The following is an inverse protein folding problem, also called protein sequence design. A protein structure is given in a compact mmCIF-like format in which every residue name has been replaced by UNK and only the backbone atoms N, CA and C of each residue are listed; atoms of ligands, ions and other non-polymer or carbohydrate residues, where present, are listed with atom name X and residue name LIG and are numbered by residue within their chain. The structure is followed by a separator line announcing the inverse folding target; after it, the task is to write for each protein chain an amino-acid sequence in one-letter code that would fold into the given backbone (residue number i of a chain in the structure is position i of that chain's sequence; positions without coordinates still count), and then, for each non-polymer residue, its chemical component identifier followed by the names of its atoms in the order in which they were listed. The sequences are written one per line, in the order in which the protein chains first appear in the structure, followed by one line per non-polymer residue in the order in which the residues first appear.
data_IF_034014910832
#
_entry.id   IF_034014910832
#
_cell.length_a   1.000
_cell.length_b   1.000
_cell.length_c   1.000
_cell.angle_alpha   90.00
_cell.angle_beta   90.00
_cell.angle_gamma   90.00
#
_symmetry.space_group_name_H-M   'P 1'
#
loop_
_entity.id
_entity.type
_entity.pdbx_description
1 polymer ?
#
# COMPACT_ATOMS: atom_id res chain seq x y z
N UNK A 1 0.08 12.64 -12.04
CA UNK A 1 -1.22 11.44 -12.55
C UNK A 1 -2.25 12.41 -12.16
N UNK A 2 -3.05 12.22 -11.48
CA UNK A 2 -3.99 13.34 -11.75
C UNK A 2 -4.47 14.14 -12.65
N UNK A 3 -3.17 15.59 -12.93
CA UNK A 3 -3.49 16.14 -13.97
C UNK A 3 -3.23 15.62 -15.29
N UNK A 4 -2.47 14.88 -15.22
CA UNK A 4 -2.05 13.61 -16.40
C UNK A 4 -3.40 13.45 -17.40
N UNK A 5 -4.26 13.09 -16.18
CA UNK A 5 -5.53 12.24 -16.07
C UNK A 5 -6.94 13.02 -16.94
N UNK A 6 -6.64 14.74 -16.79
CA UNK A 6 -7.11 15.98 -17.14
C UNK A 6 -7.83 16.00 -15.33
N UNK A 7 -7.76 16.32 -15.01
CA UNK A 7 -8.28 16.20 -13.20
C UNK A 7 -7.79 18.05 -13.10
N UNK A 8 -8.83 19.37 -12.91
CA UNK A 8 -8.23 20.24 -12.71
C UNK A 8 -8.58 20.74 -11.25
N UNK A 9 -9.11 20.04 -10.28
CA UNK A 9 -9.32 20.14 -8.75
C UNK A 9 -7.63 19.31 -7.90
N UNK A 10 -6.54 20.06 -8.27
CA UNK A 10 -5.55 19.51 -7.69
C UNK A 10 -5.14 19.80 -6.52
N UNK A 11 -5.93 20.99 -5.74
CA UNK A 11 -6.05 21.35 -4.58
C UNK A 11 -6.59 20.25 -3.97
N UNK A 12 -7.46 19.78 -3.82
CA UNK A 12 -8.70 19.15 -3.38
C UNK A 12 -7.97 17.64 -3.64
N UNK A 13 -7.32 17.16 -4.86
CA UNK A 13 -6.39 16.03 -4.93
C UNK A 13 -5.29 15.94 -3.38
N UNK A 14 -4.89 16.72 -3.53
CA UNK A 14 -3.66 17.06 -2.18
C UNK A 14 -4.34 16.62 -1.03
N UNK A 15 -5.55 17.04 -0.33
CA UNK A 15 -6.30 17.39 0.90
C UNK A 15 -6.37 15.66 0.66
N UNK A 16 -6.90 15.28 -0.31
CA UNK A 16 -7.61 14.01 0.09
C UNK A 16 -6.52 12.66 0.05
N UNK A 17 -5.26 13.25 -0.81
CA UNK A 17 -4.33 12.71 -0.40
C UNK A 17 -3.59 12.38 1.01
N UNK A 18 -3.09 13.30 1.41
CA UNK A 18 -3.14 13.91 2.82
C UNK A 18 -3.76 13.38 3.89
N UNK A 19 -5.16 13.39 3.35
CA UNK A 19 -6.01 13.03 4.90
C UNK A 19 -6.30 11.26 4.46
N UNK A 20 -6.12 10.69 3.64
CA UNK A 20 -6.11 9.48 3.06
C UNK A 20 -5.35 8.41 3.88
N UNK A 21 -3.81 9.10 3.96
CA UNK A 21 -2.97 8.34 4.48
C UNK A 21 -2.57 8.92 6.61
N UNK A 22 -3.02 10.16 6.53
CA UNK A 22 -2.94 10.85 8.09
C UNK A 22 -4.60 10.48 8.62
N UNK A 23 -5.33 10.38 8.14
CA UNK A 23 -6.82 10.28 8.94
C UNK A 23 -6.50 8.61 9.72
N UNK A 24 -6.25 7.50 8.96
CA UNK A 24 -6.35 6.71 9.38
C UNK A 24 -5.30 6.47 10.56
N UNK A 25 -4.19 6.71 9.93
CA UNK A 25 -3.02 6.56 11.31
C UNK A 25 -3.12 7.62 12.83
N UNK A 26 -4.20 8.80 12.63
CA UNK A 26 -4.07 9.27 13.40
C UNK A 26 -5.07 8.91 14.72
N UNK A 27 -6.36 8.04 13.90
CA UNK A 27 -7.33 7.62 14.01
C UNK A 27 -6.93 6.03 15.49
N UNK A 28 -6.37 5.45 14.52
CA UNK A 28 -5.66 3.95 15.05
C UNK A 28 -5.00 4.17 15.93
N UNK A 29 -4.08 4.93 16.11
CA UNK A 29 -3.06 5.93 17.09
C UNK A 29 -4.02 6.50 18.39
N UNK A 30 -4.75 7.52 18.12
CA UNK A 30 -5.70 7.85 19.27
C UNK A 30 -6.39 6.69 20.34
N UNK A 31 -7.17 5.64 19.19
CA UNK A 31 -7.78 4.60 20.19
C UNK A 31 -6.41 3.76 21.31
N UNK A 32 -5.62 3.71 20.09
CA UNK A 32 -4.47 2.84 21.14
C UNK A 32 -3.96 4.10 22.31
N UNK A 33 -3.85 5.19 21.99
CA UNK A 33 -3.14 5.95 23.09
C UNK A 33 -4.28 5.96 24.27
N UNK A 34 -5.58 6.34 23.98
CA UNK A 34 -6.78 6.48 24.98
C UNK A 34 -6.34 4.80 25.54
N UNK A 35 -6.59 3.51 25.18
CA UNK A 35 -6.48 2.57 25.99
C UNK A 35 -5.71 2.60 26.71
N UNK A 36 -4.35 3.10 26.13
CA UNK A 36 -2.66 3.07 27.39
C UNK A 36 -3.46 3.67 28.25
N UNK A 37 -4.23 5.39 28.27
CA UNK A 37 -4.22 6.23 29.04
C UNK A 37 -4.94 4.89 30.33
N UNK A 38 -6.37 4.58 29.83
CA UNK A 38 -7.57 3.99 30.58
C UNK A 38 -6.35 3.06 31.46
N UNK A 39 -5.38 2.59 31.34
CA UNK A 39 -4.54 1.34 31.90
C UNK A 39 -3.56 1.61 32.82
N UNK A 40 -2.93 3.44 32.30
CA UNK A 40 -2.40 4.28 33.22
C UNK A 40 -0.63 3.23 32.77
N UNK A 41 -0.55 2.84 31.73
CA UNK A 41 0.76 2.56 31.27
C UNK A 41 1.55 3.38 31.13
N UNK A 42 2.49 3.26 31.56
CA UNK A 42 4.06 4.70 30.52
C UNK A 42 4.36 4.63 29.33
N UNK A 43 3.25 3.80 28.53
CA UNK A 43 3.60 3.66 27.03
C UNK A 43 2.37 4.74 26.30
N UNK A 44 1.73 5.34 27.04
CA UNK A 44 0.63 6.25 27.03
C UNK A 44 1.37 7.74 26.87
N UNK A 45 0.79 8.32 25.80
CA UNK A 45 1.64 9.49 25.46
C UNK A 45 1.34 10.50 26.04
N UNK A 46 1.43 12.11 26.92
CA UNK A 46 0.90 12.70 27.84
C UNK A 46 0.20 13.52 26.89
N UNK A 47 -0.15 14.64 27.24
CA UNK A 47 -1.40 15.57 26.34
C UNK A 47 -0.32 16.29 25.58
N UNK A 48 0.40 16.45 26.33
CA UNK A 48 1.80 17.82 25.67
C UNK A 48 1.96 17.26 24.08
N UNK A 49 2.42 15.84 24.76
CA UNK A 49 3.26 15.26 23.46
C UNK A 49 2.38 14.99 22.25
N UNK A 50 0.84 15.06 22.36
CA UNK A 50 -0.20 14.67 21.32
C UNK A 50 -0.21 16.01 20.76
N UNK A 51 -0.59 17.10 21.67
CA UNK A 51 -0.88 18.25 20.35
C UNK A 51 0.54 18.70 19.87
N UNK A 52 2.02 18.70 20.52
CA UNK A 52 2.76 18.39 19.64
C UNK A 52 2.94 17.85 18.67
N UNK A 53 2.77 16.49 18.70
CA UNK A 53 2.44 15.54 17.45
C UNK A 53 1.73 15.81 16.34
N UNK A 54 0.67 16.61 16.94
CA UNK A 54 -0.56 16.72 16.25
C UNK A 54 -0.01 18.43 15.43
N UNK A 55 0.57 18.98 16.22
CA UNK A 55 1.04 20.47 15.80
C UNK A 55 1.93 20.46 14.91
N UNK A 56 3.29 19.50 14.80
CA UNK A 56 4.71 19.14 14.20
C UNK A 56 3.68 18.53 12.73
N UNK A 57 2.67 17.76 12.58
CA UNK A 57 2.40 17.16 11.36
C UNK A 57 1.60 18.19 10.64
N UNK A 58 0.77 19.18 11.13
CA UNK A 58 0.09 20.01 10.44
C UNK A 58 0.96 21.67 10.02
N UNK A 59 2.30 21.74 10.91
CA UNK A 59 3.16 22.62 10.40
C UNK A 59 4.57 22.21 8.99
N UNK A 60 4.62 21.28 9.46
CA UNK A 60 5.56 19.91 8.91
C UNK A 60 5.19 19.72 8.24
N UNK A 61 4.87 18.25 8.13
CA UNK A 61 4.13 17.02 7.66
C UNK A 61 3.01 18.00 6.26
N UNK A 62 1.90 18.34 6.54
CA UNK A 62 0.94 19.20 5.70
C UNK A 62 1.74 19.99 4.81
N UNK A 63 2.45 21.03 5.02
CA UNK A 63 2.99 21.61 4.35
C UNK A 63 4.27 21.28 3.35
N UNK A 64 4.60 19.73 3.51
CA UNK A 64 5.47 19.41 2.85
C UNK A 64 4.55 18.39 1.78
N UNK A 65 3.95 17.79 1.76
CA UNK A 65 2.91 17.32 0.92
C UNK A 65 2.31 18.43 0.18
N UNK A 66 1.76 19.09 0.34
CA UNK A 66 1.47 20.29 -0.46
C UNK A 66 2.61 20.61 -1.71
N UNK A 67 3.35 20.82 -1.13
CA UNK A 67 5.17 21.23 -1.72
C UNK A 67 5.28 20.29 -2.78
N UNK A 68 5.19 18.92 -2.11
CA UNK A 68 5.47 17.88 -3.10
C UNK A 68 4.13 17.93 -4.28
N UNK A 69 3.07 18.34 -3.82
CA UNK A 69 2.20 17.81 -4.86
C UNK A 69 1.87 19.03 -5.88
N UNK A 70 2.35 19.94 -5.60
CA UNK A 70 2.78 21.73 -6.51
C UNK A 70 4.13 21.34 -7.05
N UNK A 71 5.06 20.51 -6.85
CA UNK A 71 6.11 19.79 -7.31
C UNK A 71 5.79 18.76 -9.09
N UNK A 72 4.64 18.18 -8.14
CA UNK A 72 4.30 16.97 -8.97
C UNK A 72 3.48 17.75 -9.81
N UNK A 73 2.50 18.60 -9.78
CA UNK A 73 1.57 19.74 -10.70
C UNK A 73 2.67 20.05 -11.60
N UNK A 74 3.60 20.39 -11.41
CA UNK A 74 4.67 21.26 -12.13
C UNK A 74 5.61 20.44 -13.32
N UNK A 75 5.94 19.51 -12.71
CA UNK A 75 6.40 18.51 -13.54
C UNK A 75 5.47 17.33 -14.69
N UNK A 76 4.10 17.41 -14.55
CA UNK A 76 2.90 16.62 -15.31
C UNK A 76 2.86 17.57 -16.63
N UNK A 77 3.85 16.92 -17.37
CA UNK A 77 3.89 17.00 -18.73
C UNK A 77 2.50 16.58 -19.50
N UNK A 78 1.55 16.68 -20.31
CA UNK A 78 0.49 16.35 -20.72
C UNK A 78 0.55 14.77 -20.95
N UNK A 79 -0.84 14.15 -20.51
CA UNK A 79 -0.38 12.33 -20.75
C UNK A 79 -0.80 12.11 -22.29
N UNK A 80 0.57 11.76 -22.95
CA UNK A 80 0.68 11.66 -24.20
C UNK A 80 -0.22 9.65 -23.83
N UNK A 81 -0.86 10.01 -24.88
CA UNK A 81 -1.46 8.32 -24.93
C UNK A 81 -0.67 7.58 -26.37
N UNK A 82 -0.10 6.69 -26.00
CA UNK A 82 0.80 5.93 -27.03
C UNK A 82 -0.22 5.58 -28.34
N UNK A 83 -1.42 5.17 -28.09
CA UNK A 83 -2.33 5.21 -29.16
C UNK A 83 -3.71 5.83 -28.85
N UNK A 84 -4.52 6.24 -30.62
CA UNK A 84 -5.36 7.41 -30.19
C UNK A 84 -6.38 5.84 -29.57
N UNK A 85 -7.29 5.99 -28.50
CA UNK A 85 -8.59 5.45 -28.47
C UNK A 85 -9.50 5.73 -28.62
N UNK A 86 -10.21 5.06 -28.91
CA UNK A 86 -11.51 4.96 -29.39
C UNK A 86 -13.00 5.92 -27.79
N UNK A 87 -13.91 6.79 -28.98
CA UNK A 87 -14.42 7.60 -27.78
C UNK A 87 -15.70 6.31 -26.87
N UNK A 88 -15.65 5.12 -27.62
CA UNK A 88 -16.52 4.36 -27.08
C UNK A 88 -15.88 3.06 -26.88
N UNK A 89 -16.55 2.54 -25.32
CA UNK A 89 -15.51 1.59 -24.51
C UNK A 89 -15.95 0.45 -25.47
N UNK A 90 -15.21 -0.45 -25.52
CA UNK A 90 -15.58 -1.72 -25.97
C UNK A 90 -15.58 -2.35 -24.77
N UNK A 91 -16.82 -3.20 -25.19
CA UNK A 91 -17.41 -4.42 -24.25
C UNK A 91 -16.56 -5.37 -23.71
N UNK A 92 -16.75 -5.68 -22.66
CA UNK A 92 -15.27 -6.38 -21.63
C UNK A 92 -16.18 -8.27 -21.73
N UNK A 93 -15.26 -9.08 -22.57
CA UNK A 93 -16.18 -10.78 -22.81
C UNK A 93 -15.84 -11.10 -21.25
N UNK A 94 -16.92 -12.01 -20.89
CA UNK A 94 -17.36 -13.05 -20.05
C UNK A 94 -15.99 -13.69 -19.46
N UNK A 95 -15.29 -13.38 -18.56
CA UNK A 95 -13.84 -14.57 -18.38
C UNK A 95 -14.34 -15.76 -17.26
N UNK A 96 -13.74 -16.53 -17.58
CA UNK A 96 -13.96 -17.53 -16.16
C UNK A 96 -13.68 -17.60 -14.93
N UNK A 97 -13.88 -18.16 -14.09
CA UNK A 97 -13.95 -17.61 -12.82
C UNK A 97 -12.67 -17.75 -12.03
N UNK A 98 -11.71 -18.47 -12.66
CA UNK A 98 -10.38 -18.05 -12.61
C UNK A 98 -9.34 -17.06 -12.72
N UNK A 99 -9.96 -16.14 -13.89
CA UNK A 99 -9.38 -14.72 -14.18
C UNK A 99 -9.73 -13.80 -13.49
N UNK A 100 -11.09 -14.03 -12.62
CA UNK A 100 -11.89 -12.60 -11.54
C UNK A 100 -11.07 -12.24 -10.86
N UNK A 101 -11.78 -10.72 -10.83
CA UNK A 101 -10.20 -10.34 -9.96
C UNK A 101 -10.01 -10.14 -8.41
N UNK A 102 -11.29 -11.32 -7.74
CA UNK A 102 -10.00 -11.74 -6.68
C UNK A 102 -9.35 -13.05 -6.67
N UNK A 103 -9.62 -13.88 -7.69
CA UNK A 103 -8.38 -14.61 -7.34
C UNK A 103 -7.04 -14.02 -8.41
N UNK A 104 -7.24 -13.06 -9.19
CA UNK A 104 -5.77 -12.08 -9.64
C UNK A 104 -5.46 -10.90 -7.99
N UNK A 105 -6.23 -10.91 -7.54
CA UNK A 105 -5.61 -10.32 -6.45
C UNK A 105 -5.16 -11.57 -5.22
N UNK A 106 -5.65 -12.91 -5.07
CA UNK A 106 -5.52 -13.51 -4.47
C UNK A 106 -3.78 -14.48 -4.87
N UNK A 107 -3.52 -14.65 -6.01
CA UNK A 107 -2.10 -15.00 -6.99
C UNK A 107 -1.00 -13.56 -6.72
N UNK A 108 -1.69 -12.77 -6.75
CA UNK A 108 -0.92 -11.35 -6.83
C UNK A 108 -0.11 -10.71 -5.37
N UNK A 109 -1.24 -11.24 -4.44
CA UNK A 109 -0.76 -11.27 -3.16
C UNK A 109 0.07 -12.28 -2.39
N UNK A 110 -0.48 -13.38 -2.39
CA UNK A 110 0.61 -14.56 -2.08
C UNK A 110 1.97 -14.71 -2.58
N UNK A 111 2.39 -14.46 -3.58
CA UNK A 111 3.47 -14.40 -3.89
C UNK A 111 4.85 -13.30 -3.21
N UNK A 112 4.36 -11.87 -3.33
CA UNK A 112 5.00 -11.31 -2.21
C UNK A 112 5.15 -11.70 -1.02
N UNK A 113 4.33 -11.80 -0.52
CA UNK A 113 4.03 -12.20 1.32
C UNK A 113 4.74 -13.18 1.28
N UNK A 114 4.90 -14.57 0.40
CA UNK A 114 5.60 -15.83 0.71
C UNK A 114 7.22 -15.22 0.61
N UNK A 115 7.89 -14.30 0.05
CA UNK A 115 9.26 -14.10 -0.25
C UNK A 115 10.04 -13.41 1.14
N UNK A 116 8.75 -12.56 2.02
CA UNK A 116 9.33 -11.84 2.89
C UNK A 116 8.33 -12.35 4.21
N UNK A 117 7.39 -13.71 4.40
CA UNK A 117 7.12 -14.39 5.27
C UNK A 117 8.26 -14.95 6.33
N UNK A 118 9.16 -14.92 5.91
CA UNK A 118 10.49 -15.54 7.23
C UNK A 118 10.72 -14.19 7.70
N UNK A 119 10.85 -12.85 7.30
CA UNK A 119 10.95 -11.43 7.74
C UNK A 119 10.47 -11.44 8.73
N UNK A 120 9.15 -11.48 8.58
CA UNK A 120 7.65 -11.02 9.06
C UNK A 120 7.47 -11.35 10.52
N UNK A 121 8.19 -13.17 10.66
CA UNK A 121 8.52 -13.75 11.74
C UNK A 121 9.49 -12.82 12.40
N UNK A 122 10.71 -12.59 12.19
CA UNK A 122 11.67 -12.04 13.00
C UNK A 122 11.06 -10.91 13.29
N UNK A 123 10.94 -9.91 12.53
CA UNK A 123 10.02 -8.70 12.52
C UNK A 123 9.36 -8.40 14.01
N UNK A 124 8.06 -9.14 13.84
CA UNK A 124 6.61 -9.61 14.66
C UNK A 124 7.38 -10.13 16.51
N UNK A 125 8.93 -11.23 16.38
CA UNK A 125 9.64 -11.68 16.97
C UNK A 125 10.10 -10.48 18.11
N UNK A 126 10.62 -9.56 17.42
CA UNK A 126 11.72 -8.25 17.71
C UNK A 126 10.87 -7.29 18.18
N UNK A 127 9.04 -6.99 17.40
CA UNK A 127 8.70 -5.75 17.84
C UNK A 127 7.77 -6.45 19.29
N UNK A 128 7.58 -7.45 19.69
CA UNK A 128 6.37 -7.86 20.15
C UNK A 128 7.55 -9.30 21.25
N UNK A 129 8.68 -9.73 21.13
CA UNK A 129 9.27 -10.66 21.77
C UNK A 129 10.40 -9.53 22.38
N UNK A 130 10.96 -10.79 23.25
CA UNK A 130 12.68 -9.99 24.08
C UNK A 130 13.73 -10.16 23.37
N UNK A 131 13.95 -10.50 21.99
CA UNK A 131 15.29 -10.45 20.88
C UNK A 131 15.47 -9.22 20.13
N UNK A 132 16.48 -9.00 20.18
CA UNK A 132 17.45 -7.60 19.65
C UNK A 132 17.51 -7.65 18.08
N UNK A 133 16.61 -7.69 16.61
CA UNK A 133 17.14 -7.88 15.51
C UNK A 133 18.02 -7.09 15.07
N UNK A 134 19.31 -7.86 15.06
CA UNK A 134 20.96 -7.39 14.60
C UNK A 134 20.92 -7.29 12.92
N UNK A 135 20.02 -7.54 12.45
CA UNK A 135 20.76 -7.74 11.00
C UNK A 135 19.78 -6.93 9.95
N UNK A 136 19.83 -5.73 10.31
CA UNK A 136 18.86 -4.76 9.37
C UNK A 136 19.78 -4.45 8.08
N UNK A 137 21.02 -4.93 7.64
CA UNK A 137 21.20 -4.93 6.06
C UNK A 137 20.55 -6.32 5.48
N UNK A 138 19.97 -7.10 5.97
CA UNK A 138 19.06 -8.26 5.12
C UNK A 138 18.15 -7.86 4.79
N UNK A 139 17.10 -6.93 6.27
CA UNK A 139 15.62 -6.46 5.83
C UNK A 139 15.88 -5.24 4.90
N UNK A 140 17.11 -4.64 4.74
CA UNK A 140 16.99 -3.55 3.02
C UNK A 140 16.95 -4.77 1.94
N UNK A 141 17.42 -5.83 1.77
CA UNK A 141 17.44 -6.58 0.49
C UNK A 141 16.57 -6.72 0.65
N UNK A 142 16.04 -7.90 1.77
CA UNK A 142 14.41 -8.43 1.63
C UNK A 142 13.25 -7.26 0.92
N UNK A 143 13.51 -6.00 1.17
CA UNK A 143 12.49 -4.75 1.37
C UNK A 143 12.97 -4.13 -0.62
N UNK A 144 14.14 -4.55 -1.02
CA UNK A 144 14.44 -4.87 -2.28
C UNK A 144 13.88 -5.48 -3.22
N UNK A 145 14.03 -6.79 -2.78
CA UNK A 145 13.46 -7.97 -3.42
C UNK A 145 11.97 -7.82 -3.13
N UNK A 146 11.35 -8.01 -2.37
CA UNK A 146 9.36 -7.79 -2.09
C UNK A 146 9.28 -6.54 -3.67
N UNK A 147 9.98 -5.43 -3.62
CA UNK A 147 10.21 -4.37 -4.40
C UNK A 147 9.47 -4.90 -5.71
N UNK A 148 10.82 -5.88 -6.49
CA UNK A 148 10.66 -6.12 -7.32
C UNK A 148 9.81 -7.37 -7.67
N UNK A 149 9.75 -8.18 -6.56
CA UNK A 149 8.89 -9.47 -7.41
C UNK A 149 7.38 -9.10 -7.06
N UNK A 150 6.73 -7.82 -6.68
CA UNK A 150 5.93 -7.24 -6.81
C UNK A 150 5.52 -6.23 -8.22
N UNK A 151 6.60 -5.79 -8.50
CA UNK A 151 6.69 -5.01 -9.76
C UNK A 151 6.49 -6.22 -11.50
N UNK A 152 7.38 -6.93 -11.14
CA UNK A 152 7.32 -8.29 -12.01
C UNK A 152 5.66 -8.66 -11.57
N UNK A 153 4.77 -9.36 -10.77
CA UNK A 153 3.86 -10.00 -10.72
C UNK A 153 2.38 -9.22 -11.40
N UNK A 154 2.77 -7.63 -11.06
CA UNK A 154 1.95 -6.87 -11.26
C UNK A 154 1.87 -6.66 -13.09
N UNK A 155 3.16 -6.59 -13.63
CA UNK A 155 3.42 -6.59 -15.42
C UNK A 155 3.02 -8.00 -15.35
N UNK A 156 2.77 -9.23 -15.24
CA UNK A 156 2.70 -10.38 -15.61
C UNK A 156 0.71 -10.87 -15.49
N UNK A 157 0.01 -10.05 -14.10
CA UNK A 157 -0.72 -10.11 -14.20
C UNK A 157 -1.71 -8.72 -15.28
N UNK A 158 -1.13 -8.08 -15.65
CA UNK A 158 -1.49 -6.49 -16.32
C UNK A 158 -1.54 -7.55 -17.69
N UNK A 159 -0.68 -8.11 -17.92
CA UNK A 159 -0.64 -8.50 -19.41
C UNK A 159 -1.40 -9.47 -19.67
N UNK A 160 -1.57 -10.75 -18.89
CA UNK A 160 -2.90 -11.66 -18.94
C UNK A 160 -4.72 -10.85 -18.69
N UNK A 161 -4.28 -10.18 -18.12
CA UNK A 161 -5.69 -8.88 -17.85
C UNK A 161 -5.66 -8.20 -19.63
N UNK A 162 -5.35 -7.74 -19.80
CA UNK A 162 -5.12 -6.87 -21.34
C UNK A 162 -5.07 -7.85 -22.69
N UNK A 163 -4.46 -9.82 -22.55
CA UNK A 163 -4.76 -10.68 -23.49
C UNK A 163 -6.04 -11.35 -23.14
N UNK A 164 -7.10 -10.63 -22.27
CA UNK A 164 -8.01 -11.16 -22.30
C UNK A 164 -9.24 -10.00 -22.49
N UNK A 165 -8.62 -8.93 -23.07
CA UNK A 165 -9.42 -7.75 -23.85
C UNK A 165 -9.82 -6.77 -22.24
N UNK A 166 -9.45 -6.88 -21.25
CA UNK A 166 -10.15 -6.22 -19.90
C UNK A 166 -8.89 -5.00 -19.60
N UNK A 167 -9.58 -3.91 -19.88
CA UNK A 167 -8.53 -2.59 -20.34
C UNK A 167 -8.55 -1.69 -18.64
N UNK A 168 -9.87 -2.59 -17.80
CA UNK A 168 -9.69 -1.96 -16.09
C UNK A 168 -8.68 -2.06 -15.81
N UNK A 169 -6.87 -1.99 -15.80
CA UNK A 169 -5.66 -2.42 -15.21
C UNK A 169 -6.01 -1.83 -14.38
N UNK A 170 -6.08 -0.28 -14.42
CA UNK A 170 -5.06 1.07 -13.12
C UNK A 170 -5.81 0.68 -11.68
N UNK A 171 -6.86 0.06 -11.63
CA UNK A 171 -7.59 0.18 -9.99
C UNK A 171 -7.40 -1.42 -9.60
N UNK A 172 -6.90 -2.46 -10.89
CA UNK A 172 -6.92 -4.17 -10.73
C UNK A 172 -5.56 -4.02 -10.56
N UNK A 173 -4.31 -2.99 -10.73
CA UNK A 173 -3.05 -3.29 -10.33
C UNK A 173 -2.35 -2.65 -9.31
N UNK A 174 -3.21 -1.64 -8.53
CA UNK A 174 -3.06 -1.04 -7.21
C UNK A 174 -3.89 -2.45 -6.73
N UNK A 175 -4.83 -2.83 -6.56
CA UNK A 175 -5.69 -4.22 -5.68
C UNK A 175 -5.17 -5.62 -5.47
N UNK A 176 -4.34 -5.48 -6.48
CA UNK A 176 -3.74 -7.13 -6.85
C UNK A 176 -2.42 -7.36 -6.19
N UNK A 177 -1.67 -6.23 -6.13
CA UNK A 177 -0.33 -5.72 -4.94
C UNK A 177 -0.47 -5.37 -4.04
N UNK A 178 -1.87 -4.41 -3.42
CA UNK A 178 -1.90 -3.84 -2.35
C UNK A 178 -2.61 -5.40 -1.13
N UNK A 179 -2.93 -6.59 -2.01
CA UNK A 179 -3.76 -7.59 -1.36
C UNK A 179 -2.40 -8.32 -0.48
N UNK A 180 -1.60 -8.32 -0.58
CA UNK A 180 -0.46 -8.63 -0.07
C UNK A 180 -0.82 -8.34 1.52
N UNK A 181 -1.03 -6.80 2.13
CA UNK A 181 -1.16 -6.44 2.74
C UNK A 181 -2.26 -7.11 4.00
N UNK A 182 -3.25 -8.11 3.03
CA UNK A 182 -4.40 -8.79 3.74
C UNK A 182 -3.85 -10.17 3.72
N UNK A 183 -2.81 -11.15 3.35
CA UNK A 183 -1.85 -12.04 3.77
C UNK A 183 -1.35 -11.60 5.02
N UNK A 184 -0.46 -10.50 5.08
CA UNK A 184 0.25 -10.26 5.73
C UNK A 184 -0.43 -9.81 7.32
N UNK A 185 -1.84 -9.21 7.23
CA UNK A 185 -2.84 -9.43 8.45
C UNK A 185 -2.86 -10.94 8.42
N UNK A 186 -3.46 -11.47 8.20
CA UNK A 186 -4.14 -13.20 8.17
C UNK A 186 -2.70 -14.06 8.70
N UNK A 187 -1.11 -13.61 8.90
CA UNK A 187 -0.53 -14.10 8.88
C UNK A 187 -0.17 -13.71 10.85
N UNK A 188 -0.51 -12.54 10.60
CA UNK A 188 -0.29 -11.51 12.16
C UNK A 188 -1.05 -12.13 13.42
N UNK A 189 -2.90 -12.30 12.67
CA UNK A 189 -4.19 -13.37 13.22
C UNK A 189 -3.60 -14.67 13.55
N UNK A 190 -2.52 -15.59 13.00
CA UNK A 190 -1.84 -16.76 12.95
C UNK A 190 -1.15 -16.57 14.34
N UNK A 191 -0.17 -15.73 14.17
CA UNK A 191 1.23 -15.47 14.90
C UNK A 191 0.61 -15.12 16.31
N UNK A 192 -0.73 -13.73 16.65
CA UNK A 192 -1.26 -13.37 17.94
C UNK A 192 -1.79 -14.64 18.46
N UNK A 193 -2.72 -16.03 17.82
CA UNK A 193 -2.97 -16.97 18.08
C UNK A 193 -2.24 -18.37 18.89
N UNK A 194 -1.24 -18.46 18.35
CA UNK A 194 -0.35 -19.45 17.88
C UNK A 194 1.05 -19.66 18.64
N UNK A 195 1.19 -18.05 19.07
CA UNK A 195 2.67 -17.84 19.04
C UNK A 195 2.96 -16.61 20.35
N UNK A 196 2.19 -15.59 20.43
CA UNK A 196 2.57 -14.04 20.77
C UNK A 196 2.59 -14.69 22.36
N UNK A 197 1.65 -15.13 23.23
CA UNK A 197 2.24 -15.47 24.51
C UNK A 197 1.29 -14.03 24.95
N UNK A 198 0.53 -13.02 24.32
CA UNK A 198 -0.04 -11.75 24.96
C UNK A 198 -0.65 -12.06 25.70
N UNK A 199 -1.55 -11.57 26.83
CA UNK A 199 -2.56 -11.92 27.17
C UNK A 199 -3.12 -9.98 27.52
N UNK A 200 -4.56 -9.79 27.63
CA UNK A 200 -4.89 -8.73 28.24
C UNK A 200 -5.35 -7.77 27.08
N UNK A 201 -6.59 -7.34 27.43
CA UNK A 201 -7.20 -6.00 26.41
C UNK A 201 -6.35 -5.39 25.59
N UNK A 202 -5.36 -4.46 26.41
CA UNK A 202 -4.34 -3.45 25.90
C UNK A 202 -3.34 -4.14 24.63
N UNK A 203 -2.77 -5.29 25.23
CA UNK A 203 -1.78 -5.89 24.08
C UNK A 203 -2.62 -6.28 22.86
N UNK A 204 -3.44 -6.77 23.08
CA UNK A 204 -4.36 -6.99 21.94
C UNK A 204 -4.56 -5.85 21.03
N UNK A 205 -5.40 -5.03 21.97
CA UNK A 205 -5.48 -3.90 21.10
C UNK A 205 -4.47 -2.68 20.51
N UNK A 206 -3.60 -3.16 20.96
CA UNK A 206 -2.19 -2.72 20.42
C UNK A 206 -1.35 -3.09 19.17
N UNK A 207 -1.74 -4.78 19.47
CA UNK A 207 -1.43 -5.24 18.18
C UNK A 207 -1.92 -5.22 17.28
N UNK A 208 -3.16 -5.20 17.34
CA UNK A 208 -4.17 -5.36 16.04
C UNK A 208 -4.13 -3.78 15.28
N UNK A 209 -3.88 -3.04 16.06
CA UNK A 209 -4.17 -1.41 15.65
C UNK A 209 -2.83 -1.41 15.04
N UNK A 210 -1.79 -1.63 15.19
CA UNK A 210 -0.38 -1.24 14.80
C UNK A 210 -0.21 -1.98 13.59
N UNK A 211 -0.71 -3.12 13.60
CA UNK A 211 -0.66 -4.33 12.32
C UNK A 211 -1.72 -3.69 11.66
N UNK A 212 -2.95 -3.61 11.80
CA UNK A 212 -3.96 -2.55 10.85
C UNK A 212 -3.28 -1.59 10.12
N UNK A 213 -2.23 -0.83 10.86
CA UNK A 213 -1.85 0.00 10.24
C UNK A 213 -0.97 -0.21 9.59
N UNK A 214 0.18 -0.90 9.59
CA UNK A 214 1.36 -1.20 9.24
C UNK A 214 1.16 -2.12 7.58
N UNK A 215 -0.20 -2.89 7.71
CA UNK A 215 -0.83 -3.68 6.50
C UNK A 215 -1.54 -2.56 5.57
N UNK A 216 -2.09 -1.40 6.11
CA UNK A 216 -2.32 -0.37 5.12
C UNK A 216 -1.58 0.24 4.66
N UNK A 217 -0.23 0.91 5.62
CA UNK A 217 0.95 1.45 4.98
C UNK A 217 1.62 0.33 3.71
N UNK A 218 1.84 -0.88 3.86
CA UNK A 218 2.29 -2.28 2.87
C UNK A 218 1.07 -1.79 1.58
N UNK A 219 -0.20 -1.52 2.02
CA UNK A 219 -1.38 -1.93 0.66
C UNK A 219 -0.35 -0.35 -0.20
N UNK A 220 -0.66 0.32 0.25
CA UNK A 220 -1.00 1.93 -0.50
C UNK A 220 1.05 1.62 -1.32
N UNK A 221 1.82 1.15 -0.37
CA UNK A 221 2.97 1.46 -1.10
C UNK A 221 3.23 0.40 -2.17
N UNK A 222 3.14 -0.82 -1.77
CA UNK A 222 2.63 -2.09 -3.12
C UNK A 222 2.00 -1.55 -3.75
N UNK A 223 1.12 -1.32 -3.39
CA UNK A 223 -0.06 -0.41 -4.79
C UNK A 223 0.39 0.61 -5.46
N UNK A 224 1.26 1.49 -5.12
CA UNK A 224 1.40 2.21 -5.96
C UNK A 224 2.85 1.37 -6.96
N UNK A 225 3.82 0.89 -6.18
CA UNK A 225 4.80 0.27 -7.28
C UNK A 225 3.90 -0.24 -8.06
N UNK A 226 3.09 -1.50 -7.76
CA UNK A 226 2.52 -1.96 -9.04
C UNK A 226 2.04 -1.20 -9.90
N UNK A 227 1.04 -0.07 -10.08
CA UNK A 227 0.38 0.87 -10.27
C UNK A 227 1.60 1.49 -11.20
N UNK A 228 2.96 1.67 -11.11
CA UNK A 228 3.54 2.67 -11.99
C UNK A 228 4.46 1.58 -13.04
N UNK A 229 4.86 0.52 -12.39
CA UNK A 229 5.53 -0.78 -13.27
C UNK A 229 4.18 -1.22 -14.63
N UNK A 230 2.88 -1.82 -13.62
CA UNK A 230 2.32 -1.44 -15.01
C UNK A 230 1.90 -0.61 -16.27
N UNK A 231 1.56 0.82 -15.45
CA UNK A 231 1.77 1.72 -16.42
C UNK A 231 3.07 1.83 -17.40
N UNK A 232 4.11 1.49 -16.92
CA UNK A 232 5.45 1.65 -17.96
C UNK A 232 5.27 0.54 -18.89
N UNK A 233 4.88 -0.66 -18.40
CA UNK A 233 4.89 -1.95 -19.12
C UNK A 233 3.50 -1.61 -20.30
N UNK A 234 2.85 -0.94 -19.56
CA UNK A 234 1.37 -0.62 -20.92
C UNK A 234 1.77 -0.05 -21.73
N UNK A 235 2.19 1.04 -21.70
CA UNK A 235 3.09 2.17 -22.71
C UNK A 235 4.15 1.70 -23.23
N UNK A 236 4.98 0.80 -22.81
CA UNK A 236 5.74 -0.12 -23.73
C UNK A 236 5.63 -0.78 -24.65
N UNK A 237 4.09 -1.64 -24.25
CA UNK A 237 3.51 -2.28 -25.36
C UNK A 237 2.92 -1.63 -26.45
N UNK A 238 2.06 -0.52 -25.97
CA UNK A 238 1.34 0.11 -27.15
C UNK A 238 2.42 1.10 -28.38
N UNK A 239 3.45 1.28 -27.75
CA UNK A 239 4.47 2.17 -28.54
C UNK A 239 5.00 0.90 -29.79
N UNK A 240 5.23 0.12 -28.93
CA UNK A 240 5.89 -0.86 -30.41
C UNK A 240 4.83 -1.97 -30.75
N UNK A 241 3.83 -1.77 -30.21
CA UNK A 241 2.43 -2.93 -30.90
C UNK A 241 2.53 -2.12 -32.64
N UNK A 242 2.43 -0.48 -32.83
CA UNK A 242 2.50 0.10 -34.00
C UNK A 242 3.17 -0.37 -35.54
N UNK A 243 4.71 -1.37 -34.75
CA UNK A 243 5.68 -1.09 -35.77
C UNK A 243 6.03 -2.00 -36.38
N UNK A 244 4.64 -3.39 -36.16
CA UNK A 244 4.43 -4.37 -36.94
C UNK A 244 3.16 -4.18 -37.92
#
# INVERSE_FOLDING_TARGET
MYKKMGGESWVWNINLTSCLFSFPFFLIWSVINTMSWMQGTTQALPWGTIVLLMTLWVLVGYPLTVIGGIFGKNYANGFDAPCRTKNISREIPDVPWYRSAGVHCLVAGFLPFSAISVELYYIFATLWGREQYTLYGILFLVYVILLSVTACISVALTYFQLSAEDYRWWWRSIFSAGSTGMFVFMYSLFYYFKRSNMSGLLQTVQFFGYTILVCYVFFLMLGTVSFFAALKFVRYIYVNIKMD
#
